data_IF_075573850319
#
_entry.id   IF_075573850319
#
_cell.length_a   1.000
_cell.length_b   1.000
_cell.length_c   1.000
_cell.angle_alpha   90.00
_cell.angle_beta   90.00
_cell.angle_gamma   90.00
#
_symmetry.space_group_name_H-M   'P 1'
#
loop_
_entity.id
_entity.type
_entity.pdbx_description
1 polymer ?
#
# COMPACT_ATOMS: atom_id res chain seq x y z
N UNK A 1 -17.41 -1.46 2.81
CA UNK A 1 -16.63 -1.06 3.74
C UNK A 1 -16.69 -0.36 4.72
N UNK A 2 -16.29 -0.04 5.67
CA UNK A 2 -16.58 0.91 6.58
C UNK A 2 -14.78 1.61 6.37
N UNK A 3 -15.09 2.82 6.75
CA UNK A 3 -13.81 3.31 6.90
C UNK A 3 -12.50 2.85 8.35
N UNK A 4 -13.34 2.11 9.00
CA UNK A 4 -12.45 1.60 10.22
C UNK A 4 -11.78 0.57 9.67
N UNK A 5 -12.64 -0.36 9.01
CA UNK A 5 -12.82 -1.59 8.45
C UNK A 5 -11.57 -1.45 7.27
N UNK A 6 -11.46 -0.72 6.60
CA UNK A 6 -10.48 -0.35 5.93
C UNK A 6 -8.98 -0.36 6.32
N UNK A 7 -9.02 1.00 7.53
CA UNK A 7 -8.04 1.15 8.62
C UNK A 7 -7.54 0.04 9.02
N UNK A 8 -8.25 -0.91 9.52
CA UNK A 8 -7.65 -2.03 10.44
C UNK A 8 -7.40 -3.77 9.33
N UNK A 9 -7.67 -3.57 8.12
CA UNK A 9 -6.79 -4.25 6.91
C UNK A 9 -6.07 -4.05 6.36
N UNK A 10 -5.63 -1.98 5.91
CA UNK A 10 -4.17 -1.31 5.98
C UNK A 10 -3.28 -2.02 7.19
N UNK A 11 -3.36 -2.05 8.50
CA UNK A 11 -2.42 -2.58 9.27
C UNK A 11 -1.75 -3.62 9.56
N UNK A 12 -3.36 -4.70 9.60
CA UNK A 12 -3.47 -6.01 8.90
C UNK A 12 -2.24 -6.40 7.63
N UNK A 13 -2.26 -5.80 7.00
CA UNK A 13 -1.56 -6.14 5.52
C UNK A 13 0.34 -5.77 5.89
N UNK A 14 0.02 -4.67 6.59
CA UNK A 14 1.56 -3.97 6.48
C UNK A 14 2.20 -5.27 7.86
N UNK A 15 1.86 -5.86 8.75
CA UNK A 15 1.83 -6.78 9.59
C UNK A 15 2.29 -7.79 8.84
N UNK A 16 1.68 -8.40 7.92
CA UNK A 16 2.24 -9.32 6.83
C UNK A 16 3.36 -9.20 5.91
N UNK A 17 3.31 -8.06 6.31
CA UNK A 17 4.90 -7.39 4.92
C UNK A 17 4.77 -6.86 4.21
N UNK A 18 3.10 -6.39 3.57
CA UNK A 18 2.80 -6.02 2.53
C UNK A 18 3.42 -4.11 2.62
N UNK A 19 4.27 -3.36 1.38
CA UNK A 19 4.79 -2.25 1.22
C UNK A 19 3.44 -1.24 0.73
N UNK A 20 3.19 -0.12 0.93
CA UNK A 20 2.01 0.67 0.69
C UNK A 20 1.47 0.84 -0.81
N UNK A 21 2.67 0.11 -1.49
CA UNK A 21 1.71 -0.09 -3.17
C UNK A 21 1.59 -1.20 -3.32
N UNK A 22 1.69 -2.31 -2.87
CA UNK A 22 1.30 -3.39 -2.71
C UNK A 22 0.20 -3.69 -2.37
N UNK A 23 -0.08 -2.70 -0.77
CA UNK A 23 -1.79 -2.75 0.27
C UNK A 23 -2.85 -1.86 -0.79
N UNK A 24 -2.07 -1.08 -1.42
CA UNK A 24 -3.33 -0.39 -2.16
C UNK A 24 -3.42 -0.59 -3.64
N UNK A 25 -2.77 -2.06 -4.05
CA UNK A 25 -3.12 -2.77 -5.09
C UNK A 25 -3.81 -3.73 -4.48
N UNK A 26 -4.03 -4.21 -3.60
CA UNK A 26 -4.88 -4.78 -2.81
C UNK A 26 -6.45 -4.15 -2.40
N UNK A 27 -6.58 -3.41 -2.24
CA UNK A 27 -7.49 -2.36 -2.10
C UNK A 27 -8.32 -2.13 -3.18
N UNK A 28 -7.47 -1.80 -4.35
CA UNK A 28 -7.86 -1.38 -5.74
C UNK A 28 -8.74 -2.86 -6.19
N UNK A 29 -8.24 -4.48 -5.86
CA UNK A 29 -8.83 -5.19 -5.76
C UNK A 29 -10.11 -5.94 -5.82
N UNK A 30 -10.65 -4.55 -4.24
CA UNK A 30 -11.90 -4.53 -3.40
C UNK A 30 -12.74 -3.70 -3.69
N UNK A 31 -12.50 -2.92 -4.59
CA UNK A 31 -12.94 -1.73 -5.41
C UNK A 31 -12.65 -0.10 -5.38
N UNK A 32 -11.79 -0.10 -4.47
CA UNK A 32 -10.78 0.98 -4.35
C UNK A 32 -10.52 1.79 -5.81
N UNK A 33 -10.06 2.86 -5.71
CA UNK A 33 -9.43 3.81 -6.95
C UNK A 33 -8.17 3.66 -6.15
N UNK A 34 -6.90 3.19 -7.92
CA UNK A 34 -5.66 2.88 -6.58
C UNK A 34 -4.74 4.30 -5.86
N UNK A 35 -5.25 5.60 -6.69
CA UNK A 35 -4.98 6.86 -6.05
C UNK A 35 -5.58 6.76 -4.84
N UNK A 36 -6.75 6.70 -4.93
CA UNK A 36 -7.47 6.59 -3.25
C UNK A 36 -7.08 6.07 -2.40
N UNK A 37 -6.61 4.85 -2.89
CA UNK A 37 -6.46 3.38 -1.72
C UNK A 37 -4.66 3.83 -1.07
N UNK A 38 -4.04 4.24 -2.21
CA UNK A 38 -2.74 4.96 -1.94
C UNK A 38 -3.07 5.85 -0.95
N UNK A 39 -3.93 7.40 -1.39
CA UNK A 39 -3.41 8.11 -0.01
C UNK A 39 -4.15 7.84 1.27
N UNK A 40 -5.21 6.67 1.22
CA UNK A 40 -5.77 6.47 2.31
C UNK A 40 -4.45 5.82 2.68
N UNK A 41 -3.45 4.53 2.03
CA UNK A 41 -2.87 3.68 2.80
C UNK A 41 -1.75 4.76 3.77
N UNK A 42 -1.46 5.74 2.95
CA UNK A 42 -0.47 6.85 3.55
C UNK A 42 -0.76 7.60 4.43
N UNK A 43 -2.18 7.87 4.65
CA UNK A 43 -2.33 8.52 5.86
C UNK A 43 -2.59 7.48 7.57
N UNK A 44 -2.89 6.27 6.52
CA UNK A 44 -2.89 5.36 7.84
C UNK A 44 -1.35 5.38 8.17
N UNK A 45 -0.24 5.14 7.59
CA UNK A 45 1.17 4.61 8.08
C UNK A 45 1.23 6.23 8.28
N UNK A 46 0.74 7.34 8.39
CA UNK A 46 0.77 8.49 9.46
C UNK A 46 0.37 8.36 10.39
N UNK A 47 -0.70 7.98 10.91
CA UNK A 47 -1.27 7.92 12.30
C UNK A 47 -0.86 6.90 13.20
N UNK A 48 -0.72 5.47 11.92
CA UNK A 48 -0.07 4.29 13.21
C UNK A 48 1.56 4.36 13.44
N UNK A 49 2.22 5.91 12.67
CA UNK A 49 3.63 5.56 12.29
C UNK A 49 4.38 4.38 12.20
N UNK A 50 3.75 3.80 10.67
CA UNK A 50 4.37 2.75 10.60
C UNK A 50 5.17 3.11 9.18
N UNK A 51 6.39 1.95 9.43
CA UNK A 51 7.99 2.08 8.67
C UNK A 51 7.02 1.29 7.38
N UNK A 52 7.21 1.88 6.04
CA UNK A 52 7.54 0.83 4.93
C UNK A 52 8.45 -0.02 4.80
N UNK A 53 7.79 -0.86 4.38
CA UNK A 53 9.57 -2.07 4.55
C UNK A 53 9.82 -2.26 3.08
N UNK A 54 10.90 -1.90 2.95
CA UNK A 54 11.16 -1.62 1.88
C UNK A 54 11.47 -2.91 1.55
N UNK A 55 11.12 -3.28 0.29
CA UNK A 55 11.24 -4.51 -0.14
C UNK A 55 13.15 -4.67 -0.79
N UNK A 56 13.66 -5.28 -0.34
CA UNK A 56 15.40 -5.34 -1.24
C UNK A 56 15.16 -6.19 -2.17
N UNK A 57 13.89 -5.32 -3.03
CA UNK A 57 13.75 -6.01 -4.18
C UNK A 57 12.85 -4.80 -5.33
N UNK A 58 14.25 -4.36 -5.60
CA UNK A 58 14.27 -3.32 -6.76
C UNK A 58 13.41 -2.04 -6.44
N UNK A 59 14.50 -0.86 -6.06
CA UNK A 59 14.65 0.52 -5.97
C UNK A 59 13.79 1.03 -6.63
N UNK A 60 12.68 2.09 -6.28
CA UNK A 60 12.15 2.88 -7.47
C UNK A 60 12.59 3.45 -8.64
N UNK A 61 13.55 3.51 -8.79
CA UNK A 61 14.68 3.44 -10.34
C UNK A 61 14.74 2.48 -10.82
N UNK A 62 14.58 1.10 -10.59
CA UNK A 62 14.58 -0.46 -11.34
C UNK A 62 13.22 -0.47 -11.72
N UNK A 63 12.29 0.17 -10.72
CA UNK A 63 10.68 -0.43 -11.10
C UNK A 63 10.67 0.66 -12.97
N UNK A 64 10.99 2.09 -12.49
CA UNK A 64 11.14 2.78 -13.92
C UNK A 64 12.31 2.12 -14.73
N UNK A 65 13.21 1.75 -15.34
CA UNK A 65 13.52 1.11 -16.08
C UNK A 65 12.80 -0.04 -16.98
N UNK A 66 11.68 -1.31 -16.49
CA UNK A 66 11.17 -1.53 -17.08
C UNK A 66 9.67 -1.30 -17.76
N UNK A 67 10.06 -1.19 -19.52
CA UNK A 67 9.34 -0.63 -19.96
C UNK A 67 7.96 -1.79 -19.55
N UNK A 68 6.95 -0.99 -19.91
CA UNK A 68 5.23 -2.01 -19.66
C UNK A 68 5.80 -3.19 -20.86
N UNK A 69 5.48 -4.27 -20.54
CA UNK A 69 5.94 -5.57 -21.64
C UNK A 69 3.76 -5.77 -22.08
#
# INVERSE_FOLDING_TARGET
>A
MSEKDAFTKVVDMHHEGKNKLEIANELTYQGWGFYDALEFTESVYEHESLSDPIRMGSSLEEMRKQPPS
#
